data_IF_030286887682
#
_entry.id   IF_030286887682
#
_cell.length_a   1.000
_cell.length_b   1.000
_cell.length_c   1.000
_cell.angle_alpha   90.00
_cell.angle_beta   90.00
_cell.angle_gamma   90.00
#
_symmetry.space_group_name_H-M   'P 1'
#
loop_
_entity.id
_entity.type
_entity.pdbx_description
1 polymer ?
#
# COMPACT_ATOMS: atom_id res chain seq x y z
N UNK A 1 -2.93 -21.30 4.31
CA UNK A 1 -4.07 -20.53 3.33
C UNK A 1 -4.42 -20.89 2.15
N UNK A 2 -5.38 -22.04 1.66
CA UNK A 2 -5.17 -22.83 0.30
C UNK A 2 -5.23 -21.45 -0.90
N UNK A 3 -4.18 -21.71 -1.87
CA UNK A 3 -4.07 -20.74 -2.63
C UNK A 3 -5.34 -20.00 -3.36
N UNK A 4 -6.29 -21.56 -3.43
CA UNK A 4 -7.82 -20.78 -4.11
C UNK A 4 -8.22 -19.82 -3.03
N UNK A 5 -8.58 -19.39 -1.91
CA UNK A 5 -8.31 -18.40 -1.11
C UNK A 5 -7.95 -17.41 -1.23
N UNK A 6 -6.77 -17.03 -1.72
CA UNK A 6 -5.92 -16.12 -2.22
C UNK A 6 -6.28 -15.23 -2.79
N UNK A 7 -6.41 -16.28 -4.38
CA UNK A 7 -7.24 -15.57 -5.70
C UNK A 7 -8.23 -15.05 -5.34
N UNK A 8 -9.37 -15.68 -4.67
CA UNK A 8 -10.51 -14.98 -4.26
C UNK A 8 -10.86 -13.89 -3.72
N UNK A 9 -10.00 -13.61 -2.66
CA UNK A 9 -9.66 -12.60 -1.42
C UNK A 9 -9.24 -11.33 -2.66
N UNK A 10 -7.99 -11.69 -3.44
CA UNK A 10 -7.79 -10.70 -3.80
C UNK A 10 -8.54 -9.68 -5.26
N UNK A 11 -9.21 -11.19 -5.44
CA UNK A 11 -9.89 -10.46 -6.78
C UNK A 11 -11.34 -9.73 -6.45
N UNK A 12 -11.68 -9.88 -5.02
CA UNK A 12 -12.58 -9.56 -3.93
C UNK A 12 -11.61 -7.51 -3.52
N UNK A 13 -10.63 -7.50 -3.57
CA UNK A 13 -10.40 -5.80 -3.05
C UNK A 13 -10.98 -5.28 -4.09
N UNK A 14 -10.99 -3.90 -3.30
CA UNK A 14 -11.75 -2.71 -4.01
C UNK A 14 -10.42 -2.37 -5.07
N UNK A 15 -10.70 -1.30 -6.33
CA UNK A 15 -10.21 -0.88 -6.65
C UNK A 15 -9.72 0.62 -6.27
N UNK A 16 -8.30 0.43 -6.75
CA UNK A 16 -7.42 2.16 -6.53
C UNK A 16 -8.40 2.85 -6.67
N UNK A 17 -9.21 3.69 -7.35
CA UNK A 17 -10.31 5.01 -7.52
C UNK A 17 -11.48 4.48 -6.25
N UNK A 18 -11.84 3.55 -5.97
CA UNK A 18 -12.78 3.40 -4.88
C UNK A 18 -12.39 3.49 -3.46
N UNK A 19 -10.88 3.04 -3.51
CA UNK A 19 -9.91 2.79 -2.20
C UNK A 19 -9.49 4.45 -1.46
N UNK A 20 -8.88 5.21 -2.73
CA UNK A 20 -8.68 6.60 -2.53
C UNK A 20 -10.53 7.66 -2.39
N UNK A 21 -11.31 7.44 -3.17
CA UNK A 21 -12.64 7.89 -3.13
C UNK A 21 -13.13 7.85 -1.53
N UNK A 22 -12.78 6.82 -0.79
CA UNK A 22 -12.97 6.32 0.42
C UNK A 22 -12.09 6.97 1.74
N UNK A 23 -11.02 7.21 1.45
CA UNK A 23 -9.56 7.70 2.34
C UNK A 23 -9.38 9.21 2.16
N UNK A 24 -10.58 9.65 2.43
CA UNK A 24 -10.65 11.51 2.73
C UNK A 24 -10.76 11.88 3.90
N UNK A 25 -9.96 12.73 3.94
CA UNK A 25 -9.98 13.23 5.77
C UNK A 25 -8.83 12.40 6.37
N UNK A 26 -7.97 12.24 5.63
CA UNK A 26 -6.37 11.38 6.40
C UNK A 26 -5.86 11.63 7.90
N UNK A 27 -6.01 12.61 8.29
CA UNK A 27 -5.42 13.25 9.45
C UNK A 27 -6.13 12.89 10.29
N UNK A 28 -6.91 12.79 10.91
CA UNK A 28 -7.73 12.29 12.06
C UNK A 28 -7.10 10.68 12.28
N UNK A 29 -6.41 9.86 11.29
CA UNK A 29 -6.72 8.52 11.14
C UNK A 29 -4.85 8.56 11.12
N UNK A 30 -4.43 9.27 10.76
CA UNK A 30 -2.75 9.11 10.59
C UNK A 30 -2.18 9.58 12.00
N UNK A 31 -3.02 10.49 12.45
CA UNK A 31 -2.39 10.68 14.31
C UNK A 31 -2.43 9.37 15.40
N UNK A 32 -3.52 8.63 14.94
CA UNK A 32 -3.66 7.81 15.74
C UNK A 32 -2.70 6.10 15.30
N UNK A 33 -2.91 6.37 13.85
CA UNK A 33 -1.55 5.06 13.47
C UNK A 33 -0.74 5.57 13.66
N UNK A 34 0.12 6.59 13.38
CA UNK A 34 1.04 6.95 13.63
C UNK A 34 2.04 6.18 14.92
N UNK A 35 0.93 6.61 16.48
CA UNK A 35 0.99 6.43 17.60
C UNK A 35 0.84 5.40 17.99
N UNK A 36 0.31 4.16 17.02
CA UNK A 36 -0.10 2.87 16.88
C UNK A 36 1.72 1.85 16.23
N UNK A 37 1.94 2.91 15.21
CA UNK A 37 3.18 2.73 14.55
C UNK A 37 4.31 2.52 15.46
N UNK A 38 4.80 3.67 16.25
CA UNK A 38 5.59 4.24 16.94
C UNK A 38 5.89 3.01 18.03
N UNK A 39 4.75 2.35 18.55
CA UNK A 39 5.35 1.23 19.36
C UNK A 39 6.06 0.30 19.24
N UNK A 40 5.90 0.05 18.06
CA UNK A 40 6.54 -1.02 16.82
C UNK A 40 7.62 -0.64 15.84
N UNK A 41 8.18 0.21 16.70
CA UNK A 41 9.78 1.10 16.24
C UNK A 41 9.42 1.59 14.70
N UNK A 42 8.32 1.86 14.03
CA UNK A 42 7.38 2.15 12.35
C UNK A 42 7.93 1.18 11.84
N UNK A 43 8.64 -0.03 11.90
CA UNK A 43 8.70 -1.22 11.13
C UNK A 43 7.53 -1.50 9.82
N UNK A 44 6.41 -1.18 10.75
CA UNK A 44 5.28 -1.02 9.85
C UNK A 44 4.44 0.55 8.90
N UNK A 45 4.32 -0.14 7.59
CA UNK A 45 3.49 1.01 7.34
C UNK A 45 2.35 0.71 6.84
N UNK A 46 1.21 2.07 6.94
CA UNK A 46 0.22 1.89 6.05
C UNK A 46 -0.65 1.79 4.31
N UNK A 47 -1.32 1.06 3.86
CA UNK A 47 -1.36 1.00 2.82
C UNK A 47 -3.16 1.49 2.02
N UNK A 48 -3.29 1.89 1.38
CA UNK A 48 -4.55 1.36 0.06
C UNK A 48 -4.34 -0.07 -0.01
N UNK A 49 -5.83 -0.69 0.64
CA UNK A 49 -5.92 -2.26 -0.23
C UNK A 49 -6.36 -1.85 -1.93
N UNK A 50 -6.34 -2.29 -2.49
CA UNK A 50 -5.95 -2.51 -3.85
C UNK A 50 -5.62 -3.66 -4.87
N UNK A 51 -5.78 -3.98 -5.61
CA UNK A 51 -5.42 -4.95 -6.64
C UNK A 51 -5.16 -4.02 -8.16
N UNK A 52 -3.95 -4.22 -8.79
CA UNK A 52 -3.34 -4.40 -10.01
C UNK A 52 -3.42 -5.03 -11.22
N UNK A 53 -4.03 -6.40 -10.79
CA UNK A 53 -4.92 -7.25 -11.90
C UNK A 53 -6.05 -8.29 -11.05
N UNK A 54 -6.18 -9.44 -12.11
CA UNK A 54 -7.03 -10.52 -11.97
C UNK A 54 -6.11 -11.77 -11.49
N UNK A 55 -6.12 -12.49 -10.44
CA UNK A 55 -5.71 -13.97 -10.33
C UNK A 55 -6.62 -14.80 -10.63
N UNK A 56 -5.72 -15.66 -11.76
CA UNK A 56 -6.76 -17.21 -11.54
C UNK A 56 -6.56 -18.03 -10.23
N UNK A 57 -7.04 -18.61 -10.32
CA UNK A 57 -6.72 -19.96 -9.08
C UNK A 57 -5.62 -20.67 -8.82
N UNK A 58 -5.21 -20.51 -7.86
CA UNK A 58 -3.85 -21.12 -7.69
C UNK A 58 -2.35 -20.25 -7.59
N UNK A 59 -3.09 -18.71 -8.12
CA UNK A 59 -2.44 -17.93 -8.02
C UNK A 59 -2.07 -16.73 -6.82
N UNK A 60 -0.81 -16.32 -6.93
CA UNK A 60 -0.99 -15.47 -5.51
C UNK A 60 0.11 -14.10 -6.93
N UNK A 61 -0.06 -12.92 -6.18
CA UNK A 61 0.91 -11.65 -6.75
C UNK A 61 2.09 -11.86 -5.48
N UNK A 62 3.35 -12.33 -6.78
CA UNK A 62 4.59 -12.20 -5.92
C UNK A 62 5.56 -11.03 -6.14
N UNK A 63 6.08 -10.21 -5.72
CA UNK A 63 7.19 -9.42 -6.02
C UNK A 63 8.32 -9.67 -5.94
N UNK A 64 9.21 -9.60 -6.67
CA UNK A 64 10.71 -9.67 -6.83
C UNK A 64 11.61 -8.74 -7.85
N UNK A 65 12.06 -7.62 -6.61
CA UNK A 65 12.95 -6.47 -6.68
C UNK A 65 11.86 -5.47 -7.25
N UNK A 66 11.92 -4.87 -8.39
CA UNK A 66 10.94 -3.46 -9.17
C UNK A 66 9.55 -4.05 -9.58
N UNK A 67 9.22 -5.63 -9.95
CA UNK A 67 8.21 -6.33 -10.60
C UNK A 67 7.70 -6.93 -9.32
N UNK A 68 6.02 -7.04 -9.76
CA UNK A 68 5.19 -7.52 -8.88
C UNK A 68 4.28 -8.53 -9.83
N UNK A 69 3.71 -9.76 -10.13
CA UNK A 69 3.40 -9.87 -10.96
C UNK A 69 2.45 -11.54 -10.40
N UNK A 70 1.51 -11.89 -10.95
CA UNK A 70 0.78 -13.15 -10.28
C UNK A 70 2.07 -14.57 -11.20
N UNK A 71 2.08 -15.17 -9.95
CA UNK A 71 2.66 -16.79 -10.14
C UNK A 71 1.76 -17.74 -9.19
N UNK A 72 2.15 -18.95 -10.48
CA UNK A 72 1.19 -20.02 -9.60
C UNK A 72 2.25 -20.48 -8.08
N UNK A 73 1.62 -20.84 -7.31
CA UNK A 73 2.12 -20.98 -6.28
C UNK A 73 2.93 -22.26 -5.51
N UNK A 74 2.64 -23.29 -6.31
CA UNK A 74 2.55 -24.56 -7.02
C UNK A 74 4.46 -24.19 -7.81
N UNK A 75 4.60 -23.75 -8.34
CA UNK A 75 6.09 -23.05 -8.58
C UNK A 75 6.88 -22.28 -7.60
N UNK A 76 6.47 -21.88 -6.59
CA UNK A 76 7.38 -21.45 -5.83
C UNK A 76 8.02 -21.88 -4.86
N UNK A 77 9.13 -21.92 -4.36
CA UNK A 77 9.82 -22.85 -3.49
C UNK A 77 9.60 -21.78 -1.99
N UNK A 78 9.79 -20.59 -2.14
CA UNK A 78 9.63 -19.44 -0.96
C UNK A 78 8.46 -18.64 -1.21
N UNK A 79 8.09 -17.90 -0.12
CA UNK A 79 7.28 -16.35 -0.16
C UNK A 79 6.88 -15.90 0.81
N UNK A 80 6.95 -14.97 1.35
CA UNK A 80 6.50 -14.15 2.66
C UNK A 80 5.44 -13.31 2.52
N UNK A 81 4.66 -13.17 3.59
CA UNK A 81 3.40 -11.72 3.08
C UNK A 81 4.31 -10.65 2.68
N UNK A 82 4.04 -9.96 2.29
CA UNK A 82 4.52 -8.41 2.06
C UNK A 82 3.73 -7.46 2.66
N UNK A 83 2.74 -7.42 2.16
CA UNK A 83 1.06 -6.60 2.43
C UNK A 83 0.14 -7.87 3.16
N UNK A 84 -0.82 -7.01 4.05
CA UNK A 84 -1.73 -7.37 4.87
C UNK A 84 -3.16 -6.58 4.93
N UNK A 85 -4.29 -7.06 4.86
CA UNK A 85 -5.61 -6.35 5.38
C UNK A 85 -5.57 -5.86 6.78
N UNK A 86 -6.90 -5.19 6.53
CA UNK A 86 -6.61 -4.40 8.85
C UNK A 86 -6.69 -5.76 9.37
N UNK A 87 -7.20 -7.05 9.10
CA UNK A 87 -7.35 -8.15 9.68
C UNK A 87 -6.22 -9.00 9.96
N UNK A 88 -5.33 -8.36 10.17
CA UNK A 88 -3.77 -9.22 9.60
C UNK A 88 -3.86 -10.58 8.65
N UNK A 89 -4.71 -10.57 7.42
CA UNK A 89 -4.95 -10.99 6.14
C UNK A 89 -3.72 -11.20 5.22
N UNK A 90 -3.03 -11.88 4.78
CA UNK A 90 -2.13 -11.80 3.85
C UNK A 90 -2.76 -11.81 2.05
N UNK A 91 -2.36 -11.03 1.45
CA UNK A 91 -2.81 -10.45 0.02
C UNK A 91 -1.77 -10.07 -1.05
N UNK A 92 -0.85 -9.88 -0.61
CA UNK A 92 0.37 -9.91 -1.51
C UNK A 92 1.77 -10.31 -0.76
N UNK A 93 2.94 -10.95 -2.08
CA UNK A 93 3.94 -11.52 -1.16
C UNK A 93 5.34 -11.51 -2.13
N UNK A 94 5.86 -11.39 -1.28
CA UNK A 94 7.74 -11.57 -1.54
C UNK A 94 8.70 -12.46 -2.15
N UNK A 95 9.52 -12.59 -2.47
CA UNK A 95 10.35 -13.70 -2.25
C UNK A 95 11.57 -13.22 -1.30
N UNK A 96 11.56 -11.86 -0.12
CA UNK A 96 12.27 -11.25 0.25
C UNK A 96 11.42 -11.90 1.55
N UNK A 97 12.30 -12.26 2.68
CA UNK A 97 12.23 -12.32 3.55
C UNK A 97 11.14 -11.10 4.62
N UNK A 98 10.04 -11.42 5.48
CA UNK A 98 9.25 -10.36 5.90
C UNK A 98 8.99 -10.71 7.44
N UNK A 99 8.86 -10.31 8.38
CA UNK A 99 8.00 -10.44 9.84
C UNK A 99 6.45 -10.10 9.56
N UNK A 100 5.51 -11.30 10.31
CA UNK A 100 4.35 -10.77 10.22
C UNK A 100 4.35 -9.90 11.41
N UNK A 101 2.90 -9.09 11.34
CA UNK A 101 2.33 -7.90 11.74
C UNK A 101 1.72 -8.34 13.37
N UNK A 102 2.40 -8.52 14.45
CA UNK A 102 2.09 -8.72 15.88
C UNK A 102 1.36 -8.70 15.93
N UNK A 103 0.12 -9.58 16.58
CA UNK A 103 -1.57 -9.71 16.81
C UNK A 103 -1.93 -8.77 17.15
N UNK A 104 -1.13 -8.11 18.06
CA UNK A 104 -1.90 -6.93 19.22
C UNK A 104 -1.70 -5.81 18.12
N UNK A 105 -0.50 -5.48 17.48
CA UNK A 105 -0.72 -4.43 16.35
C UNK A 105 -1.93 -4.26 15.15
N UNK A 106 -2.00 -5.88 14.96
CA UNK A 106 -3.25 -6.32 13.94
C UNK A 106 -4.99 -5.50 14.59
N UNK A 107 -4.89 -6.03 15.72
CA UNK A 107 -6.04 -6.18 16.52
C UNK A 107 -6.75 -4.52 16.86
N UNK A 108 -5.57 -4.04 17.23
CA UNK A 108 -5.64 -2.11 17.24
C UNK A 108 -5.53 -1.31 16.25
N UNK A 109 -5.09 -2.02 14.91
CA UNK A 109 -5.12 -1.02 13.37
C UNK A 109 -6.53 -1.50 13.30
N UNK A 110 -7.33 -2.74 13.30
CA UNK A 110 -8.24 -2.68 13.01
C UNK A 110 -9.34 -2.58 13.85
N UNK A 111 -9.68 -2.19 14.87
CA UNK A 111 -10.02 -1.22 16.05
C UNK A 111 -9.98 0.21 15.56
N UNK A 112 -8.73 0.99 15.37
CA UNK A 112 -8.58 2.07 14.50
C UNK A 112 -9.29 2.37 13.68
N UNK A 113 -9.52 1.48 12.57
CA UNK A 113 -9.42 1.48 10.86
C UNK A 113 -11.18 1.38 10.86
N UNK A 114 -11.64 0.66 11.79
CA UNK A 114 -13.43 0.19 12.18
C UNK A 114 -13.72 1.22 12.36
N UNK A 115 -13.46 2.00 13.56
CA UNK A 115 -13.91 3.34 14.91
C UNK A 115 -14.07 4.78 12.98
N UNK A 116 -13.01 4.37 11.83
CA UNK A 116 -13.26 5.35 10.71
C UNK A 116 -14.08 4.59 9.68
N UNK A 117 -14.38 3.58 9.52
CA UNK A 117 -15.11 2.88 8.24
C UNK A 117 -13.75 2.64 7.79
N UNK A 118 -12.87 2.27 8.08
CA UNK A 118 -11.26 1.72 6.66
C UNK A 118 -11.17 0.67 6.70
N UNK A 119 -11.80 0.07 7.43
CA UNK A 119 -11.24 -1.62 7.53
C UNK A 119 -10.79 -2.19 6.55
N UNK A 120 -11.66 -2.02 5.44
CA UNK A 120 -11.93 -2.70 3.93
C UNK A 120 -10.99 -1.88 2.90
N UNK A 121 -10.22 -0.86 3.30
CA UNK A 121 -9.46 -0.45 1.98
C UNK A 121 -8.31 0.34 2.95
N UNK A 122 -7.85 0.21 4.06
CA UNK A 122 -6.45 0.33 4.73
C UNK A 122 -6.22 -1.13 5.30
N UNK A 123 -4.76 -0.82 5.03
CA UNK A 123 -3.81 -2.80 5.26
C UNK A 123 -2.35 -1.70 5.54
N UNK A 124 -1.84 -3.25 6.01
CA UNK A 124 -0.24 -2.85 6.13
C UNK A 124 0.40 -3.39 4.80
N UNK A 125 1.57 -2.49 4.94
CA UNK A 125 2.97 -3.38 4.40
C UNK A 125 4.18 -3.36 5.65
N UNK A 126 5.15 -4.46 5.27
CA UNK A 126 6.40 -3.73 5.64
C UNK A 126 7.21 -3.28 5.36
N UNK A 127 8.00 -2.41 5.90
CA UNK A 127 9.11 -1.00 5.59
C UNK A 127 10.35 -1.93 5.31
N UNK A 128 10.77 -1.81 4.02
CA UNK A 128 12.16 -2.23 3.36
C UNK A 128 12.84 -0.85 3.31
N UNK A 129 14.13 -0.82 3.93
CA UNK A 129 14.87 0.07 3.48
C UNK A 129 15.26 0.99 4.93
N UNK A 130 15.97 2.21 4.32
CA UNK A 130 16.00 3.45 5.74
C UNK A 130 14.98 4.46 5.61
N UNK A 131 14.70 5.40 7.00
CA UNK A 131 13.83 6.13 6.31
C UNK A 131 13.88 7.37 5.08
N UNK A 132 15.06 7.61 4.66
CA UNK A 132 15.44 8.21 3.61
C UNK A 132 15.45 7.66 2.41
N UNK A 133 14.52 6.28 1.78
CA UNK A 133 13.65 5.81 0.88
C UNK A 133 13.33 6.83 -0.11
N UNK A 134 13.54 6.93 -1.49
CA UNK A 134 12.81 7.85 -2.38
C UNK A 134 11.48 7.44 -2.51
N UNK A 135 10.42 8.65 -2.67
CA UNK A 135 9.24 8.29 -3.14
C UNK A 135 9.30 7.15 -4.44
N UNK A 136 8.69 6.31 -4.77
CA UNK A 136 8.18 5.32 -5.47
C UNK A 136 7.12 5.49 -6.72
N UNK A 137 6.67 4.99 -7.50
CA UNK A 137 5.72 4.78 -8.15
C UNK A 137 5.44 3.80 -9.02
N UNK A 138 4.43 3.24 -9.03
CA UNK A 138 3.52 1.63 -8.81
C UNK A 138 3.02 2.26 -10.28
N UNK A 139 2.79 1.46 -11.43
CA UNK A 139 2.12 1.13 -12.62
C UNK A 139 2.18 0.28 -12.96
N UNK A 140 0.89 -0.76 -14.10
CA UNK A 140 0.22 -1.48 -14.44
C UNK A 140 0.66 -1.75 -15.54
N UNK A 141 1.32 -2.59 -16.10
CA UNK A 141 1.39 -3.36 -18.01
C UNK A 141 1.19 -4.65 -17.60
N UNK A 142 0.09 -5.14 -18.33
CA UNK A 142 -0.64 -6.10 -18.39
C UNK A 142 -1.06 -6.65 -17.29
N UNK A 143 -0.48 -7.76 -16.86
CA UNK A 143 -0.67 -8.55 -15.41
C UNK A 143 0.55 -7.94 -14.55
N UNK A 144 1.30 -7.03 -14.60
CA UNK A 144 2.19 -6.89 -13.68
C UNK A 144 2.42 -5.76 -13.19
N UNK A 145 2.20 -5.68 -11.67
CA UNK A 145 2.76 -4.21 -11.28
C UNK A 145 4.12 -3.65 -11.41
N UNK A 146 4.54 -2.61 -11.59
CA UNK A 146 6.19 -2.53 -11.67
C UNK A 146 6.54 -1.42 -10.51
N UNK A 147 7.59 -1.38 -10.42
CA UNK A 147 7.98 0.03 -9.63
C UNK A 147 9.25 0.60 -9.89
N UNK A 148 9.12 1.86 -10.26
CA UNK A 148 10.94 3.03 -9.87
C UNK A 148 10.92 3.73 -8.61
N UNK A 149 11.66 4.27 -8.43
CA UNK A 149 11.95 5.92 -8.24
C UNK A 149 11.60 6.69 -8.74
N UNK A 150 10.59 7.48 -8.36
CA UNK A 150 9.86 8.84 -8.77
C UNK A 150 10.89 9.90 -9.73
N UNK A 151 10.69 10.42 -10.57
CA UNK A 151 11.62 11.29 -11.60
C UNK A 151 10.36 12.91 -11.53
N UNK A 152 11.07 13.71 -11.97
CA UNK A 152 10.45 15.14 -11.94
C UNK A 152 9.19 14.45 -13.01
N UNK A 153 9.50 13.88 -13.72
CA UNK A 153 8.27 13.88 -15.60
C UNK A 153 7.19 12.73 -14.80
N UNK A 154 7.47 12.53 -13.42
CA UNK A 154 6.35 11.21 -13.25
C UNK A 154 5.04 12.46 -12.29
N UNK A 155 5.85 13.78 -12.05
CA UNK A 155 4.84 14.67 -11.54
C UNK A 155 3.57 14.80 -12.07
N UNK A 156 3.63 15.15 -13.59
CA UNK A 156 2.67 15.07 -14.85
C UNK A 156 1.50 13.97 -14.99
N UNK A 157 1.92 13.05 -14.37
CA UNK A 157 0.63 11.82 -14.10
C UNK A 157 -0.35 11.56 -12.82
N UNK A 158 -1.76 11.18 -13.32
CA UNK A 158 -2.46 10.99 -11.97
C UNK A 158 -2.24 10.37 -11.39
N UNK A 159 -1.32 11.17 -10.44
CA UNK A 159 -1.35 9.79 -9.02
C UNK A 159 -1.97 10.20 -8.00
N UNK A 160 -2.14 8.84 -7.26
CA UNK A 160 -2.64 8.91 -6.07
C UNK A 160 -1.66 8.01 -5.01
N UNK A 161 -1.84 8.36 -3.87
CA UNK A 161 -0.62 8.32 -2.87
C UNK A 161 -1.79 6.97 -2.33
N UNK A 162 -0.79 6.04 -2.68
CA UNK A 162 -1.49 4.66 -1.71
C UNK A 162 -0.62 3.46 -0.75
N UNK A 163 0.84 4.18 -0.36
CA UNK A 163 1.21 3.75 1.14
C UNK A 163 1.99 5.49 1.63
N UNK A 164 1.84 4.99 3.02
CA UNK A 164 2.82 6.08 3.80
C UNK A 164 3.44 4.95 4.93
N UNK A 165 4.61 5.25 5.38
CA UNK A 165 5.19 5.45 6.44
C UNK A 165 5.43 6.87 7.18
N UNK A 166 5.35 6.26 8.27
CA UNK A 166 5.37 7.51 9.53
C UNK A 166 7.14 7.54 9.84
N UNK A 167 7.11 9.19 9.77
CA UNK A 167 9.23 8.53 10.42
C UNK A 167 8.95 9.31 11.82
N UNK A 168 9.77 9.24 12.65
CA UNK A 168 10.22 9.23 14.23
C UNK A 168 10.33 10.59 14.84
N UNK A 169 9.79 11.53 13.81
CA UNK A 169 9.53 13.01 13.78
C UNK A 169 7.96 13.39 14.84
N UNK A 170 8.17 14.29 16.10
CA UNK A 170 6.76 15.11 16.29
C UNK A 170 7.10 16.23 15.74
N UNK A 171 6.27 16.97 14.78
CA UNK A 171 5.32 15.97 14.64
C UNK A 171 5.67 14.69 13.38
N UNK A 172 4.69 13.92 13.40
CA UNK A 172 5.07 12.53 12.58
C UNK A 172 5.19 13.25 11.32
N UNK A 173 6.57 12.95 10.80
CA UNK A 173 6.27 13.05 8.92
C UNK A 173 6.49 12.06 8.57
N UNK A 174 5.88 12.31 6.86
CA UNK A 174 5.44 11.21 5.99
C UNK A 174 7.51 11.19 5.62
N UNK A 175 7.97 9.85 5.51
CA UNK A 175 8.54 9.36 5.45
C UNK A 175 9.29 8.99 4.02
N UNK A 176 7.92 8.07 3.36
CA UNK A 176 8.18 7.55 2.11
C UNK A 176 6.77 7.73 1.39
N UNK A 177 6.62 7.93 0.40
CA UNK A 177 4.83 7.93 -0.44
C UNK A 177 5.02 7.03 -1.64
N UNK A 178 4.46 5.50 -1.48
CA UNK A 178 3.99 5.11 -2.82
C UNK A 178 2.95 5.15 -3.24
N UNK A 179 3.33 6.13 -4.57
CA UNK A 179 2.22 6.38 -5.74
C UNK A 179 1.48 5.17 -6.84
N UNK A 180 0.28 5.23 -7.15
CA UNK A 180 -0.49 4.63 -8.05
C UNK A 180 -0.43 5.31 -9.05
N UNK A 181 -0.06 5.17 -10.70
CA UNK A 181 -0.53 5.57 -12.03
C UNK A 181 -1.92 5.29 -12.23
N UNK A 182 -3.02 5.97 -12.08
CA UNK A 182 -5.01 5.22 -12.09
C UNK A 182 -4.93 5.05 -13.22
N UNK A 183 -4.14 5.83 -14.97
CA UNK A 183 -4.29 5.26 -15.71
C UNK A 183 -4.00 3.74 -16.32
N UNK A 184 -3.29 3.12 -15.38
CA UNK A 184 -3.01 1.59 -15.75
C UNK A 184 -3.38 0.62 -14.58
N UNK A 185 -3.56 1.39 -13.57
CA UNK A 185 -4.20 0.59 -12.61
C UNK A 185 -5.45 0.32 -12.78
N UNK A 186 -6.18 -0.82 -12.28
CA UNK A 186 -7.18 -1.33 -12.05
C UNK A 186 -8.28 0.08 -11.22
N UNK A 187 -9.38 0.50 -11.95
CA UNK A 187 -9.64 1.74 -12.30
C UNK A 187 -10.94 1.15 -12.76
N UNK A 188 -12.41 2.13 -11.55
CA UNK A 188 -13.61 1.59 -12.52
C UNK A 188 -14.33 2.82 -13.28
N UNK A 189 -13.44 4.01 -12.60
CA UNK A 189 -13.69 5.12 -13.57
C UNK A 189 -12.43 5.93 -14.13
N UNK A 190 -12.09 6.41 -14.99
CA UNK A 190 -10.95 7.43 -15.35
C UNK A 190 -11.56 8.86 -15.38
N UNK A 191 -10.73 9.69 -14.18
CA UNK A 191 -11.30 11.05 -13.64
C UNK A 191 -11.98 11.54 -12.86
N UNK A 192 -12.19 11.78 -11.98
CA UNK A 192 -12.17 13.15 -10.77
C UNK A 192 -12.10 12.97 -9.13
N UNK A 193 -11.01 13.29 -8.96
CA UNK A 193 -10.29 13.53 -7.68
C UNK A 193 -10.23 14.95 -6.94
N UNK A 194 -11.36 14.97 -6.37
CA UNK A 194 -11.33 15.81 -5.11
C UNK A 194 -9.99 15.52 -4.00
N UNK A 195 -9.69 16.65 -3.89
CA UNK A 195 -8.48 16.90 -2.54
C UNK A 195 -6.81 16.45 -2.51
N UNK A 196 -6.10 16.38 -3.39
CA UNK A 196 -5.23 16.14 -3.50
C UNK A 196 -4.34 17.32 -3.08
N UNK A 197 -3.66 17.32 -2.04
CA UNK A 197 -3.02 18.89 -1.08
C UNK A 197 -2.09 18.64 -2.35
N UNK A 198 -1.20 19.18 -3.14
CA UNK A 198 0.12 19.36 -3.72
C UNK A 198 0.80 19.78 -2.56
N UNK A 199 2.28 19.15 -2.45
CA UNK A 199 3.07 19.82 -1.96
C UNK A 199 3.23 21.14 -1.86
N UNK A 200 3.49 22.01 -0.70
CA UNK A 200 3.99 23.31 -0.51
C UNK A 200 5.03 23.64 -1.44
N UNK A 201 5.49 24.47 -2.33
CA UNK A 201 7.01 24.64 -3.03
C UNK A 201 7.64 24.92 -2.00
N UNK A 202 8.90 24.36 -1.38
CA UNK A 202 9.58 25.22 -0.15
C UNK A 202 9.99 26.60 -0.94
N UNK A 203 10.00 27.40 -0.56
CA UNK A 203 9.79 29.18 -0.42
C UNK A 203 11.32 29.09 -0.12
N UNK A 204 12.67 29.66 -1.00
CA UNK A 204 13.59 30.10 -0.36
C UNK A 204 13.38 31.35 -0.04
N UNK A 205 13.68 31.76 1.13
CA UNK A 205 13.70 33.61 1.76
C UNK A 205 15.16 33.79 1.06
N UNK A 206 14.53 35.01 0.71
CA UNK A 206 16.11 35.76 0.00
C UNK A 206 16.46 36.78 1.66
#
# INVERSE_FOLDING_TARGET
MAAAVVAHLYNALPTLGHADDQFVNRNPVFAQLAELLAKYDNAYGICLVHSHCKLADGEITLAKGDISEPVQIALIEQHYPERWLANGTPYEFSTLKTDDPPQDLVKEFYRITQGFGLQNILGFYHIQGSQDAPAIIEWTEGRKNLTRVMTEEDESAQQVQTAWNFGRGSPITMACTIVCDIRTTRSEKPNKHKGTQSHPKGGHSI
#
